data_IF_934370028627
#
_entry.id   IF_934370028627
#
_cell.length_a   1.000
_cell.length_b   1.000
_cell.length_c   1.000
_cell.angle_alpha   90.00
_cell.angle_beta   90.00
_cell.angle_gamma   90.00
#
_symmetry.space_group_name_H-M   'P 1'
#
loop_
_entity.id
_entity.type
_entity.pdbx_description
1 polymer ?
#
# COMPACT_ATOMS: atom_id res chain seq x y z
N UNK A 1 -9.15 -8.99 8.56
CA UNK A 1 -8.91 -7.54 9.24
C UNK A 1 -9.23 -6.71 7.88
N UNK A 2 -10.14 -5.59 8.15
CA UNK A 2 -10.46 -4.68 6.99
C UNK A 2 -9.10 -4.11 6.37
N UNK A 3 -8.94 -3.55 5.10
CA UNK A 3 -7.70 -3.19 5.02
C UNK A 3 -8.34 -1.31 5.30
N UNK A 4 -7.47 -0.69 6.65
CA UNK A 4 -7.94 0.61 7.08
C UNK A 4 -7.51 1.32 5.72
N UNK A 5 -8.10 1.80 5.40
CA UNK A 5 -7.65 3.39 4.37
C UNK A 5 -6.58 4.10 5.24
N UNK A 6 -5.48 4.57 5.09
CA UNK A 6 -4.69 5.41 5.49
C UNK A 6 -4.86 6.67 5.37
N UNK A 7 -4.43 7.31 6.82
CA UNK A 7 -4.81 9.09 6.11
C UNK A 7 -3.36 9.58 6.07
N UNK A 8 -3.12 10.23 5.06
CA UNK A 8 -2.04 10.93 4.93
C UNK A 8 -1.53 12.12 5.36
N UNK A 9 -0.50 12.86 5.75
CA UNK A 9 -0.18 13.51 6.27
C UNK A 9 -0.76 14.92 5.94
N UNK A 10 -1.34 15.00 4.55
CA UNK A 10 -2.18 16.14 4.16
C UNK A 10 -3.64 16.45 4.67
N UNK A 11 -3.95 15.63 5.84
CA UNK A 11 -5.13 15.41 6.14
C UNK A 11 -6.32 14.65 6.11
N UNK A 12 -5.56 13.83 4.75
CA UNK A 12 -6.73 13.04 3.70
C UNK A 12 -6.61 11.50 3.49
N UNK A 13 -7.56 10.72 3.35
CA UNK A 13 -7.27 9.66 3.15
C UNK A 13 -6.70 9.26 2.00
N UNK A 14 -5.62 8.49 1.98
CA UNK A 14 -4.82 7.79 1.04
C UNK A 14 -5.07 7.16 0.04
N UNK A 15 -4.86 7.57 -1.48
CA UNK A 15 -5.10 6.42 -2.39
C UNK A 15 -4.25 5.19 -2.58
N UNK A 16 -5.01 4.07 -3.13
CA UNK A 16 -4.46 2.88 -3.23
C UNK A 16 -4.16 2.75 -4.75
N UNK A 17 -2.55 3.22 -4.94
CA UNK A 17 -1.80 2.51 -6.32
C UNK A 17 -1.62 1.62 -6.40
N UNK A 18 -1.00 1.74 -7.96
CA UNK A 18 -0.27 -0.06 -8.48
C UNK A 18 1.02 1.02 -8.61
N UNK A 19 1.99 0.08 -8.38
CA UNK A 19 3.64 0.46 -9.22
C UNK A 19 3.62 -0.41 -10.01
N UNK A 20 4.20 0.44 -11.01
CA UNK A 20 4.64 0.55 -12.37
C UNK A 20 6.04 0.21 -12.87
N UNK A 21 6.88 0.58 -11.53
CA UNK A 21 8.28 0.27 -12.00
C UNK A 21 9.01 -1.47 -12.06
N UNK A 22 10.02 -1.38 -12.57
CA UNK A 22 10.54 -2.31 -12.68
C UNK A 22 10.72 -3.51 -11.28
N UNK A 23 11.27 -2.87 -10.36
CA UNK A 23 11.39 -3.38 -8.95
C UNK A 23 10.53 -4.05 -8.30
N UNK A 24 8.86 -3.37 -8.25
CA UNK A 24 8.04 -3.87 -8.02
C UNK A 24 7.04 -3.62 -8.83
N UNK A 25 6.76 -4.41 -9.84
CA UNK A 25 5.63 -4.46 -10.98
C UNK A 25 4.08 -4.93 -10.26
N UNK A 26 2.69 -4.31 -10.44
CA UNK A 26 1.93 -5.22 -9.58
C UNK A 26 1.37 -4.70 -8.34
N UNK A 27 3.33 -4.25 -7.78
CA UNK A 27 2.17 -4.19 -6.18
C UNK A 27 1.71 -2.78 -5.74
N UNK A 28 0.81 -3.33 -4.87
CA UNK A 28 0.28 -1.60 -4.32
C UNK A 28 0.46 -1.59 -3.11
N UNK A 29 0.53 0.14 -3.41
CA UNK A 29 0.55 1.37 -1.88
C UNK A 29 -0.48 2.52 -1.92
N UNK A 30 -0.38 2.67 -1.06
CA UNK A 30 -1.39 4.13 -0.84
C UNK A 30 -0.36 5.01 -0.68
N UNK A 31 -0.45 6.12 -1.29
CA UNK A 31 0.06 7.65 -1.41
C UNK A 31 -1.14 8.62 -1.63
N UNK A 32 -0.28 9.44 -0.92
CA UNK A 32 -1.04 10.65 -1.21
C UNK A 32 -1.60 11.19 -2.53
N UNK A 33 -2.94 12.01 -2.39
CA UNK A 33 -3.72 12.31 -3.33
C UNK A 33 -3.54 13.40 -4.62
N UNK A 34 -2.89 14.08 -3.53
CA UNK A 34 -2.21 15.82 -4.23
C UNK A 34 -0.83 15.29 -4.79
N UNK A 35 -0.63 13.84 -5.31
CA UNK A 35 0.95 13.57 -5.64
C UNK A 35 0.40 13.98 -7.36
N UNK A 36 -0.85 13.47 -8.07
CA UNK A 36 -0.53 13.63 -9.35
C UNK A 36 -1.22 15.25 -9.81
N UNK A 37 -1.16 16.37 -8.78
CA UNK A 37 -1.34 17.81 -9.57
C UNK A 37 -0.03 18.63 -10.03
N UNK A 38 1.16 17.78 -10.29
CA UNK A 38 2.79 18.39 -10.97
C UNK A 38 3.29 19.33 -9.93
N UNK A 39 2.54 19.53 -8.54
CA UNK A 39 3.27 19.67 -7.83
C UNK A 39 4.16 19.06 -6.61
N UNK A 40 5.65 18.64 -6.38
CA UNK A 40 6.30 18.17 -5.37
C UNK A 40 5.67 18.42 -4.19
N UNK A 41 4.99 16.69 -4.43
CA UNK A 41 3.85 16.83 -3.06
C UNK A 41 5.10 17.05 -2.05
N UNK A 42 4.76 18.15 -0.92
CA UNK A 42 5.81 18.13 0.61
C UNK A 42 5.51 16.92 1.39
N UNK A 43 4.02 16.14 1.08
CA UNK A 43 3.65 15.02 2.09
C UNK A 43 4.03 13.52 1.06
N UNK A 44 5.56 13.96 1.62
CA UNK A 44 6.27 12.19 0.53
C UNK A 44 5.57 10.95 1.25
N UNK A 45 4.19 11.17 1.31
CA UNK A 45 3.59 9.79 2.48
C UNK A 45 2.80 8.78 1.29
N UNK A 46 3.82 7.22 1.74
CA UNK A 46 3.69 6.00 0.98
C UNK A 46 4.00 4.82 2.26
N UNK A 47 2.84 4.02 1.88
CA UNK A 47 2.54 2.76 2.78
C UNK A 47 2.45 1.54 2.07
N UNK A 48 2.97 0.37 1.70
CA UNK A 48 2.52 -0.41 0.92
C UNK A 48 1.29 -1.34 1.44
N UNK A 49 0.63 -1.71 0.47
CA UNK A 49 -0.76 -2.76 0.83
C UNK A 49 -0.49 -3.94 0.96
N UNK A 50 -0.52 -4.33 2.16
CA UNK A 50 -0.51 -5.89 2.31
C UNK A 50 -2.20 -6.15 2.78
N UNK A 51 -2.77 -7.13 1.81
CA UNK A 51 -3.90 -7.92 1.71
C UNK A 51 -4.08 -8.76 3.55
N UNK A 52 -4.93 -8.91 3.51
CA UNK A 52 -4.83 -9.75 4.16
C UNK A 52 -4.79 -11.11 4.18
N UNK A 53 -4.07 -11.89 5.24
CA UNK A 53 -3.64 -13.22 4.00
C UNK A 53 -4.63 -14.17 4.19
N UNK A 54 -4.91 -14.69 2.37
CA UNK A 54 -5.85 -15.91 2.48
C UNK A 54 -5.51 -16.93 3.69
N UNK A 55 -7.05 -17.57 3.99
CA UNK A 55 -6.85 -18.50 4.87
C UNK A 55 -5.41 -19.82 4.98
N UNK A 56 -5.89 -20.12 3.08
CA UNK A 56 -4.91 -20.67 3.27
C UNK A 56 -3.32 -20.41 3.11
N UNK A 57 -3.10 -19.47 2.55
CA UNK A 57 -1.22 -18.78 2.64
C UNK A 57 -0.96 -18.59 3.83
N UNK A 58 -1.95 -18.37 5.15
CA UNK A 58 -1.67 -18.25 6.19
C UNK A 58 -0.87 -19.84 6.52
N UNK A 59 -1.99 -20.56 6.27
CA UNK A 59 -1.61 -22.14 6.28
C UNK A 59 -0.13 -22.39 5.96
N UNK A 60 0.26 -22.60 4.58
CA UNK A 60 1.26 -22.67 4.09
C UNK A 60 2.48 -21.78 4.70
N UNK A 61 2.20 -20.17 5.43
CA UNK A 61 3.30 -19.91 5.63
C UNK A 61 3.76 -20.14 7.26
N UNK A 62 2.73 -20.47 7.94
CA UNK A 62 2.89 -21.41 9.43
C UNK A 62 3.68 -22.22 9.67
N UNK A 63 3.37 -23.15 8.20
CA UNK A 63 3.70 -24.56 8.29
C UNK A 63 5.58 -24.41 7.97
N UNK A 64 5.86 -23.44 7.11
CA UNK A 64 7.50 -23.23 6.58
C UNK A 64 7.85 -22.42 7.78
N UNK A 65 7.58 -21.83 8.89
CA UNK A 65 8.38 -21.36 10.03
C UNK A 65 9.08 -22.46 10.40
N UNK A 66 9.08 -23.54 10.34
CA UNK A 66 9.55 -24.55 11.00
C UNK A 66 11.29 -24.44 11.23
#
# INVERSE_FOLDING_TARGET
MSAVIPVCYCGNPANLKTSWSNDNPGRRFFGCKKYASGFQNPFHFFIWFDPPLMSYSRIVLLGLLK
#
